data_IF_517062724781
#
_entry.id   IF_517062724781
#
_cell.length_a   1.000
_cell.length_b   1.000
_cell.length_c   1.000
_cell.angle_alpha   90.00
_cell.angle_beta   90.00
_cell.angle_gamma   90.00
#
_symmetry.space_group_name_H-M   'P 1'
#
loop_
_entity.id
_entity.type
_entity.pdbx_description
1 polymer ?
#
# COMPACT_ATOMS: atom_id res chain seq x y z
N UNK A 1 31.35 28.45 20.78
CA UNK A 1 30.85 27.59 21.91
C UNK A 1 30.22 26.77 21.24
N UNK A 2 31.17 25.73 20.49
CA UNK A 2 30.26 24.47 20.33
C UNK A 2 29.02 23.86 20.91
N UNK A 3 28.07 24.05 20.27
CA UNK A 3 26.45 23.66 20.81
C UNK A 3 26.33 21.95 20.56
N UNK A 4 27.00 21.40 21.93
CA UNK A 4 26.91 20.00 22.36
C UNK A 4 25.35 19.59 21.81
N UNK A 5 25.13 18.74 20.48
CA UNK A 5 24.21 17.61 20.25
C UNK A 5 24.16 16.64 21.22
N UNK A 6 23.20 16.88 21.91
CA UNK A 6 22.80 15.43 22.76
C UNK A 6 22.79 14.14 21.92
N UNK A 7 23.28 13.51 20.81
CA UNK A 7 22.70 12.06 20.19
C UNK A 7 22.04 11.56 21.22
N UNK A 8 20.95 11.25 21.50
CA UNK A 8 20.07 10.20 22.29
C UNK A 8 19.81 8.81 21.51
N UNK A 9 19.75 7.39 22.13
CA UNK A 9 19.66 6.38 21.40
C UNK A 9 19.17 5.59 21.88
N UNK A 10 17.95 5.04 21.04
CA UNK A 10 16.91 3.70 21.70
C UNK A 10 17.77 2.30 21.39
N UNK A 11 18.20 1.54 22.20
CA UNK A 11 18.12 0.29 22.67
C UNK A 11 16.93 -0.43 22.02
N UNK A 12 17.22 -0.96 20.68
CA UNK A 12 16.06 -2.42 20.92
C UNK A 12 16.94 -3.73 20.50
N UNK A 13 17.01 -4.78 21.54
CA UNK A 13 17.96 -5.98 21.32
C UNK A 13 18.06 -6.22 19.80
N UNK A 14 19.43 -6.33 19.66
CA UNK A 14 20.22 -6.48 18.41
C UNK A 14 20.57 -5.43 17.98
N UNK A 15 22.06 -5.38 17.91
CA UNK A 15 23.18 -4.45 17.40
C UNK A 15 23.04 -3.07 16.59
N UNK A 16 21.57 -2.45 16.49
CA UNK A 16 21.74 -1.32 15.04
C UNK A 16 21.09 -0.60 16.15
N UNK A 17 22.19 0.40 16.37
CA UNK A 17 21.81 1.84 17.39
C UNK A 17 20.56 2.81 16.22
N UNK A 18 19.21 2.91 16.56
CA UNK A 18 18.42 3.83 15.52
C UNK A 18 19.07 5.52 16.03
N UNK A 19 19.57 6.11 14.77
CA UNK A 19 20.01 7.70 15.30
C UNK A 19 18.87 8.58 15.21
N UNK A 20 18.25 9.04 16.50
CA UNK A 20 17.11 9.89 16.43
C UNK A 20 17.41 11.25 15.62
N UNK A 21 16.72 11.30 14.58
CA UNK A 21 16.58 12.62 13.63
C UNK A 21 15.88 13.36 14.11
N UNK A 22 16.74 14.31 14.71
CA UNK A 22 16.77 15.78 15.41
C UNK A 22 16.04 16.93 14.45
N UNK A 23 14.86 16.43 14.40
CA UNK A 23 14.04 17.63 13.66
C UNK A 23 13.15 18.17 14.24
N UNK A 24 13.59 19.45 13.93
CA UNK A 24 12.72 20.62 14.71
C UNK A 24 11.19 20.51 14.99
N UNK A 25 10.95 20.43 16.54
CA UNK A 25 9.62 19.80 17.05
C UNK A 25 8.46 20.46 16.10
N UNK A 26 8.63 21.78 15.64
CA UNK A 26 8.03 22.72 14.63
C UNK A 26 7.49 22.37 13.60
N UNK A 27 8.79 21.36 12.81
CA UNK A 27 8.12 20.98 11.55
C UNK A 27 8.10 19.45 11.52
N UNK A 28 8.31 18.23 12.98
CA UNK A 28 7.62 17.29 13.30
C UNK A 28 6.26 17.07 13.05
N UNK A 29 5.95 18.28 13.82
CA UNK A 29 4.37 18.57 14.20
C UNK A 29 3.61 19.11 13.22
N UNK A 30 3.90 20.02 11.84
CA UNK A 30 3.49 20.20 10.63
C UNK A 30 3.11 19.25 10.00
N UNK A 31 4.36 18.27 10.02
CA UNK A 31 4.48 17.49 9.14
C UNK A 31 3.26 15.83 9.60
N UNK A 32 3.23 15.84 10.89
CA UNK A 32 2.03 15.26 11.50
C UNK A 32 0.94 15.27 11.21
N UNK A 33 0.62 16.76 11.13
CA UNK A 33 -0.74 17.34 11.38
C UNK A 33 -1.03 17.04 9.72
N UNK A 34 -0.22 17.37 8.72
CA UNK A 34 -0.34 17.57 7.78
C UNK A 34 -0.98 16.20 6.71
N UNK A 35 0.31 15.00 7.12
CA UNK A 35 0.07 13.48 6.54
C UNK A 35 -1.65 13.52 7.22
N UNK A 36 -1.72 13.57 8.79
CA UNK A 36 -3.37 13.57 9.03
C UNK A 36 -4.34 13.75 8.84
N UNK A 37 -4.18 15.35 7.71
CA UNK A 37 -4.90 15.73 7.41
C UNK A 37 -5.26 15.36 5.85
N UNK A 38 -4.19 14.84 4.98
CA UNK A 38 -4.68 14.10 4.17
C UNK A 38 -5.17 13.08 4.09
N UNK A 39 -4.71 12.19 4.81
CA UNK A 39 -5.39 10.69 5.30
C UNK A 39 -7.00 11.19 6.42
N UNK A 40 -6.84 12.17 6.52
CA UNK A 40 -8.89 12.00 7.07
C UNK A 40 -9.77 12.17 5.41
N UNK A 41 -9.00 13.43 4.82
CA UNK A 41 -9.50 13.93 3.45
C UNK A 41 -9.42 12.71 2.30
N UNK A 42 -8.23 11.96 2.42
CA UNK A 42 -8.60 10.69 1.54
C UNK A 42 -9.72 9.69 2.07
N UNK A 43 -10.11 9.64 3.13
CA UNK A 43 -10.68 8.45 3.60
C UNK A 43 -11.98 8.92 3.49
N UNK A 44 -12.65 10.53 4.05
CA UNK A 44 -13.80 11.07 3.71
C UNK A 44 -14.52 11.25 2.30
N UNK A 45 -13.52 11.45 1.11
CA UNK A 45 -14.15 11.50 -0.23
C UNK A 45 -13.62 10.16 -0.80
N UNK A 46 -13.66 9.24 -0.30
CA UNK A 46 -13.35 7.76 -0.80
C UNK A 46 -14.83 7.26 -0.47
N UNK A 47 -15.31 7.17 1.29
CA UNK A 47 -16.35 6.82 1.67
C UNK A 47 -17.60 7.60 1.12
N UNK A 48 -17.57 8.99 0.74
CA UNK A 48 -18.68 9.75 0.14
C UNK A 48 -18.74 8.92 -1.09
N UNK A 49 -17.58 8.63 -2.21
CA UNK A 49 -17.61 8.03 -3.64
C UNK A 49 -18.44 6.81 -3.47
N UNK A 50 -18.00 5.49 -2.23
CA UNK A 50 -18.52 4.61 -1.88
C UNK A 50 -19.97 4.93 -1.87
N UNK A 51 -20.56 5.29 -0.62
CA UNK A 51 -22.00 5.84 -0.38
C UNK A 51 -22.59 5.93 -1.52
N UNK A 52 -22.09 7.22 -2.61
CA UNK A 52 -23.17 7.65 -3.80
C UNK A 52 -23.10 6.58 -4.53
N UNK A 53 -22.27 5.51 -5.27
CA UNK A 53 -22.30 4.40 -6.04
C UNK A 53 -23.26 3.28 -5.82
N UNK A 54 -23.03 2.80 -4.04
CA UNK A 54 -23.60 2.01 -3.85
C UNK A 54 -25.02 2.31 -3.28
N UNK A 55 -25.56 3.45 -2.73
CA UNK A 55 -26.79 3.50 -2.34
C UNK A 55 -27.77 4.01 -3.94
N UNK A 56 -27.52 4.63 -4.75
CA UNK A 56 -27.90 4.92 -5.98
C UNK A 56 -27.95 3.97 -7.16
N UNK A 57 -28.99 2.91 -7.09
CA UNK A 57 -29.05 1.75 -8.41
C UNK A 57 -29.06 2.51 -9.52
N UNK A 58 -29.24 3.70 -9.80
CA UNK A 58 -28.86 4.36 -11.34
C UNK A 58 -27.96 4.37 -11.17
N UNK A 59 -26.81 4.26 -10.48
CA UNK A 59 -25.41 4.87 -10.77
C UNK A 59 -24.76 3.71 -11.35
N UNK A 60 -25.11 2.32 -11.06
CA UNK A 60 -25.01 0.79 -11.23
C UNK A 60 -24.10 0.56 -12.85
N UNK A 61 -23.00 1.67 -13.55
CA UNK A 61 -22.92 1.16 -14.80
C UNK A 61 -20.95 0.58 -14.86
N UNK A 62 -20.61 0.41 -15.51
CA UNK A 62 -19.58 -0.62 -15.77
C UNK A 62 -18.54 0.67 -15.36
N UNK A 63 -18.64 1.62 -15.79
CA UNK A 63 -17.60 2.88 -15.49
C UNK A 63 -17.42 2.81 -14.00
N UNK A 64 -18.63 3.03 -13.61
CA UNK A 64 -18.76 3.35 -12.16
C UNK A 64 -18.17 2.11 -11.16
N UNK A 65 -18.23 1.20 -11.78
CA UNK A 65 -17.60 -0.04 -10.58
C UNK A 65 -16.37 0.09 -10.99
N UNK A 66 -15.74 0.50 -11.97
CA UNK A 66 -14.50 0.85 -11.80
C UNK A 66 -13.39 1.73 -10.90
N UNK A 67 -14.89 2.95 -10.68
CA UNK A 67 -14.55 3.92 -9.43
C UNK A 67 -14.67 3.68 -8.38
N UNK A 68 -15.72 2.74 -8.56
CA UNK A 68 -16.02 1.99 -6.94
C UNK A 68 -14.66 1.29 -6.22
N UNK A 69 -14.13 0.27 -7.11
CA UNK A 69 -13.13 -0.17 -7.42
C UNK A 69 -11.74 0.39 -6.51
N UNK A 70 -11.84 1.59 -7.50
CA UNK A 70 -10.34 2.37 -7.07
C UNK A 70 -10.89 3.23 -6.14
N UNK A 71 -12.23 3.49 -5.31
CA UNK A 71 -12.01 4.04 -4.11
C UNK A 71 -12.11 3.39 -2.71
N UNK A 72 -12.45 1.94 -3.51
CA UNK A 72 -12.18 0.83 -2.11
C UNK A 72 -10.78 0.76 -1.75
N UNK A 73 -10.05 0.84 -2.89
CA UNK A 73 -8.69 0.91 -2.54
C UNK A 73 -7.72 2.25 -2.18
N UNK A 74 -8.40 3.06 -2.78
CA UNK A 74 -7.94 4.46 -1.87
C UNK A 74 -8.45 4.59 -0.50
N UNK A 75 -9.68 4.06 -0.28
CA UNK A 75 -9.51 4.01 1.08
C UNK A 75 -9.07 2.89 2.14
N UNK A 76 -8.41 1.95 1.68
CA UNK A 76 -7.46 0.98 2.50
C UNK A 76 -6.45 2.13 2.39
N UNK A 77 -5.55 2.87 1.55
CA UNK A 77 -4.59 3.56 1.25
C UNK A 77 -4.75 4.67 2.85
N UNK A 78 -5.69 5.14 2.41
CA UNK A 78 -6.21 6.22 3.81
C UNK A 78 -6.43 5.80 4.88
N UNK A 79 -6.49 4.71 5.77
CA UNK A 79 -6.77 4.15 6.27
C UNK A 79 -6.02 3.42 7.38
N UNK A 80 -4.62 2.98 6.35
CA UNK A 80 -3.71 1.69 6.70
C UNK A 80 -2.69 2.98 6.41
N UNK A 81 -2.15 2.53 5.28
CA UNK A 81 -1.01 3.00 4.69
C UNK A 81 -0.31 3.99 4.85
N UNK A 82 -1.46 5.58 4.64
CA UNK A 82 -0.75 6.48 5.36
C UNK A 82 -0.66 7.18 6.48
N UNK A 83 -1.69 6.94 7.57
CA UNK A 83 -0.96 6.87 8.70
C UNK A 83 0.41 5.65 9.11
N UNK A 84 0.25 4.05 8.73
CA UNK A 84 1.33 3.61 8.88
C UNK A 84 2.63 4.00 8.57
N UNK A 85 2.75 4.42 7.10
CA UNK A 85 3.80 5.10 6.85
C UNK A 85 4.23 6.28 7.73
N UNK A 86 3.37 7.70 7.83
CA UNK A 86 3.79 8.59 8.71
C UNK A 86 4.24 8.29 9.58
N UNK A 87 4.05 7.12 10.83
CA UNK A 87 4.91 6.69 11.76
C UNK A 87 6.28 5.97 11.68
N UNK A 88 6.15 5.22 10.12
CA UNK A 88 7.53 4.76 9.43
C UNK A 88 8.30 5.65 9.49
N UNK A 89 8.10 6.83 8.65
CA UNK A 89 8.70 8.10 8.51
C UNK A 89 9.53 8.96 9.57
N UNK A 90 8.38 9.68 10.58
CA UNK A 90 8.78 9.88 11.49
C UNK A 90 9.35 9.93 12.74
N UNK A 91 9.61 7.89 12.76
CA UNK A 91 9.80 7.47 13.85
C UNK A 91 11.66 6.92 13.20
N UNK A 92 12.09 7.26 14.07
CA UNK A 92 13.54 6.92 13.54
C UNK A 92 13.75 5.06 14.12
N UNK A 93 13.04 4.60 14.50
CA UNK A 93 12.72 3.29 15.20
C UNK A 93 11.30 2.64 14.48
N UNK A 94 11.39 1.32 14.05
CA UNK A 94 10.00 0.71 13.62
C UNK A 94 10.23 0.03 15.10
N UNK A 95 8.88 0.46 15.84
CA UNK A 95 8.82 -0.36 17.38
C UNK A 95 7.36 -1.59 16.95
N UNK A 96 6.85 -2.13 15.63
CA UNK A 96 5.76 -2.28 15.42
C UNK A 96 6.33 -4.25 15.03
N UNK A 97 8.13 -4.67 15.01
CA UNK A 97 8.37 -5.68 14.69
C UNK A 97 8.82 -5.83 13.33
N UNK A 98 9.15 -6.65 13.04
CA UNK A 98 9.57 -6.94 11.59
C UNK A 98 8.10 -8.08 10.37
N UNK A 99 7.51 -8.64 11.10
CA UNK A 99 6.28 -8.74 10.92
C UNK A 99 4.95 -8.03 10.05
N UNK A 100 4.96 -7.00 11.11
CA UNK A 100 4.15 -5.86 10.89
C UNK A 100 4.88 -5.07 9.65
N UNK A 101 5.96 -4.73 9.89
CA UNK A 101 6.58 -3.91 8.88
C UNK A 101 6.60 -5.04 7.24
N UNK A 102 6.71 -5.99 7.04
CA UNK A 102 6.29 -6.72 5.99
C UNK A 102 4.59 -6.82 5.13
N UNK A 103 4.05 -7.09 6.52
CA UNK A 103 2.55 -7.05 6.51
C UNK A 103 2.12 -5.40 5.21
N UNK A 104 2.34 -4.35 6.01
CA UNK A 104 2.58 -3.34 5.50
C UNK A 104 2.98 -3.11 4.15
N UNK A 105 4.16 -3.30 4.00
CA UNK A 105 4.45 -3.13 3.09
C UNK A 105 4.11 -3.94 1.64
N UNK A 106 3.62 -5.17 2.02
CA UNK A 106 2.66 -6.19 0.96
C UNK A 106 1.39 -5.19 0.59
N UNK A 107 0.76 -4.56 1.45
CA UNK A 107 -0.35 -3.83 1.01
C UNK A 107 -0.40 -3.02 0.37
N UNK A 108 0.88 -2.03 1.03
CA UNK A 108 1.34 -0.77 -0.37
C UNK A 108 1.55 -1.03 -1.34
N UNK A 109 2.04 -2.51 -1.60
CA UNK A 109 2.35 -2.98 -3.18
C UNK A 109 1.05 -3.34 -3.72
N UNK A 110 0.03 -4.05 -2.53
CA UNK A 110 -1.30 -4.25 -3.15
C UNK A 110 -2.54 -3.31 -3.90
N UNK A 111 -2.24 -2.42 -2.63
CA UNK A 111 -3.05 -1.70 -3.02
C UNK A 111 -2.86 -0.02 -4.56
N UNK A 112 -1.42 0.27 -4.18
CA UNK A 112 -0.62 0.78 -5.45
C UNK A 112 -0.92 -0.15 -6.69
N UNK A 113 -0.30 -1.46 -7.05
CA UNK A 113 -0.58 -2.16 -8.28
C UNK A 113 -2.13 -2.36 -8.72
N UNK A 114 -3.30 -2.52 -7.38
CA UNK A 114 -4.61 -2.43 -7.91
C UNK A 114 -5.16 -0.80 -8.18
N UNK A 115 -4.64 0.60 -7.79
CA UNK A 115 -5.02 1.78 -8.43
C UNK A 115 -4.54 1.76 -9.74
N UNK A 116 -3.48 1.46 -9.66
CA UNK A 116 -2.72 1.66 -11.23
C UNK A 116 -3.39 0.80 -12.08
N UNK A 117 -3.93 -0.51 -11.87
CA UNK A 117 -4.49 -1.33 -12.95
C UNK A 117 -5.77 -1.12 -13.27
N UNK A 118 -6.99 -0.26 -12.18
CA UNK A 118 -8.10 0.51 -12.12
C UNK A 118 -7.90 1.69 -12.79
N UNK A 119 -6.79 2.34 -12.72
CA UNK A 119 -6.61 3.66 -14.05
C UNK A 119 -6.26 3.28 -15.54
N UNK A 120 -5.82 2.01 -15.70
CA UNK A 120 -5.36 1.09 -16.81
C UNK A 120 -6.78 1.24 -17.61
N UNK A 121 -7.80 -0.04 -17.05
CA UNK A 121 -9.00 -0.22 -17.18
C UNK A 121 -10.06 0.92 -17.81
N UNK A 122 -9.67 1.96 -16.31
CA UNK A 122 -10.39 3.42 -17.11
C UNK A 122 -10.08 4.45 -17.93
N UNK A 123 -9.34 4.23 -18.35
CA UNK A 123 -8.23 4.75 -19.68
C UNK A 123 -8.50 4.00 -20.98
N UNK A 124 -8.95 2.46 -20.76
CA UNK A 124 -9.29 1.29 -22.00
C UNK A 124 -10.90 2.50 -21.94
N UNK A 125 -11.44 2.22 -20.69
CA UNK A 125 -12.95 2.24 -21.19
C UNK A 125 -13.21 3.77 -21.42
N UNK A 126 -12.55 4.84 -21.13
CA UNK A 126 -12.80 5.75 -21.98
C UNK A 126 -12.22 5.94 -23.25
N UNK A 127 -11.19 5.63 -23.99
CA UNK A 127 -10.90 5.15 -25.39
C UNK A 127 -11.79 4.49 -26.41
N UNK A 128 -12.13 3.01 -25.85
CA UNK A 128 -13.59 2.80 -26.42
C UNK A 128 -14.78 3.52 -26.72
N UNK A 129 -15.26 4.06 -25.66
CA UNK A 129 -15.80 5.23 -25.67
C UNK A 129 -15.73 6.56 -26.62
N UNK A 130 -14.93 6.55 -26.93
CA UNK A 130 -14.68 7.80 -27.91
C UNK A 130 -13.87 7.63 -29.75
N UNK A 131 -13.12 5.82 -29.65
CA UNK A 131 -13.05 5.70 -30.81
C UNK A 131 -14.35 4.44 -31.31
N UNK A 132 -15.13 4.05 -30.60
CA UNK A 132 -15.95 3.22 -31.42
C UNK A 132 -17.53 3.29 -30.24
N UNK A 133 -17.88 4.59 -30.52
CA UNK A 133 -19.10 4.93 -29.76
C UNK A 133 -20.32 4.37 -29.73
N UNK A 134 -20.63 3.55 -31.29
CA UNK A 134 -21.73 2.81 -31.46
C UNK A 134 -21.92 1.39 -31.13
N UNK A 135 -20.35 0.67 -30.65
CA UNK A 135 -20.34 -0.58 -30.51
C UNK A 135 -19.74 -0.59 -28.93
N UNK A 136 -19.65 0.41 -27.92
CA UNK A 136 -19.52 0.56 -26.90
C UNK A 136 -20.39 0.05 -25.79
N UNK A 137 -21.52 0.01 -26.10
CA UNK A 137 -22.56 -0.52 -25.33
C UNK A 137 -22.34 -2.06 -25.36
N UNK A 138 -22.01 -3.02 -26.28
CA UNK A 138 -21.76 -3.96 -27.02
C UNK A 138 -20.25 -4.59 -26.34
N UNK A 139 -19.62 -3.94 -26.35
CA UNK A 139 -17.77 -4.12 -25.88
C UNK A 139 -17.76 -3.88 -24.48
N UNK A 140 -18.54 -2.77 -23.51
CA UNK A 140 -18.33 -2.75 -22.39
C UNK A 140 -19.97 -3.39 -21.61
N UNK A 141 -19.74 -4.77 -20.83
CA UNK A 141 -20.93 -4.49 -20.27
C UNK A 141 -20.27 -4.86 -18.72
N UNK A 142 -21.57 -5.01 -17.87
CA UNK A 142 -21.19 -4.92 -16.44
C UNK A 142 -20.01 -6.28 -16.00
N UNK A 143 -21.13 -7.30 -16.41
CA UNK A 143 -20.17 -8.15 -16.77
C UNK A 143 -18.82 -8.60 -16.78
N UNK A 144 -18.37 -8.06 -17.82
CA UNK A 144 -17.21 -8.00 -18.58
C UNK A 144 -16.13 -6.89 -17.56
N UNK A 145 -16.80 -6.01 -16.93
CA UNK A 145 -15.79 -5.22 -16.38
C UNK A 145 -15.72 -5.89 -14.70
N UNK A 146 -16.83 -6.34 -14.11
CA UNK A 146 -16.39 -7.41 -12.73
C UNK A 146 -15.25 -8.40 -13.34
N UNK A 147 -15.34 -8.92 -14.41
CA UNK A 147 -14.37 -9.90 -14.72
C UNK A 147 -13.07 -9.52 -14.80
N UNK A 148 -12.96 -7.85 -15.03
CA UNK A 148 -11.44 -7.39 -15.93
C UNK A 148 -11.37 -6.99 -14.64
N UNK A 149 -11.91 -6.24 -13.50
CA UNK A 149 -11.50 -5.70 -11.91
C UNK A 149 -11.13 -7.21 -11.65
N UNK A 150 -11.40 -8.38 -11.52
CA UNK A 150 -11.01 -9.59 -10.74
C UNK A 150 -10.02 -10.09 -11.46
N UNK A 151 -9.68 -9.87 -12.26
CA UNK A 151 -8.47 -10.25 -12.82
C UNK A 151 -7.64 -8.94 -12.84
N UNK A 152 -7.43 -7.99 -12.32
CA UNK A 152 -6.72 -6.80 -11.62
C UNK A 152 -6.11 -7.39 -10.44
N UNK A 153 -7.44 -7.42 -9.87
CA UNK A 153 -7.35 -7.41 -8.12
C UNK A 153 -6.26 -9.26 -7.87
N UNK A 154 -6.59 -10.21 -9.03
CA UNK A 154 -5.57 -11.29 -9.02
C UNK A 154 -3.93 -11.40 -9.33
N UNK A 155 -4.18 -9.88 -10.54
CA UNK A 155 -2.80 -9.58 -10.99
C UNK A 155 -1.76 -8.90 -9.67
N UNK A 156 -3.13 -8.09 -9.46
CA UNK A 156 -2.24 -7.13 -8.10
C UNK A 156 -1.82 -8.24 -6.63
N UNK A 157 -2.29 -9.18 -6.43
CA UNK A 157 -1.86 -9.94 -5.32
C UNK A 157 -0.96 -10.59 -5.90
N UNK A 158 -0.55 -11.31 -6.82
CA UNK A 158 0.05 -12.08 -7.49
C UNK A 158 1.45 -11.32 -7.79
N UNK A 159 1.77 -10.33 -8.37
CA UNK A 159 2.70 -8.70 -8.02
C UNK A 159 3.38 -8.72 -6.93
N UNK A 160 2.34 -8.85 -5.57
CA UNK A 160 2.52 -7.98 -4.13
C UNK A 160 3.47 -9.02 -3.42
N UNK A 161 3.11 -10.85 -4.08
CA UNK A 161 3.22 -11.64 -3.66
C UNK A 161 4.63 -12.02 -3.52
N UNK A 162 4.95 -11.94 -4.93
CA UNK A 162 6.75 -12.08 -6.07
C UNK A 162 7.29 -11.42 -5.15
N UNK A 163 7.24 -10.24 -4.55
CA UNK A 163 8.22 -8.79 -4.34
C UNK A 163 8.93 -9.64 -2.37
N UNK A 164 8.04 -10.20 -1.67
CA UNK A 164 8.16 -10.67 -0.62
C UNK A 164 9.47 -12.22 -1.07
N UNK A 165 8.78 -12.83 -1.45
CA UNK A 165 9.62 -14.26 -2.67
C UNK A 165 10.97 -13.47 -3.16
N UNK A 166 10.86 -12.90 -3.40
CA UNK A 166 12.60 -12.60 -4.51
C UNK A 166 13.58 -11.90 -2.97
N UNK A 167 12.81 -10.87 -2.15
CA UNK A 167 13.35 -10.55 -0.60
C UNK A 167 13.63 -11.94 -0.22
N UNK A 168 12.88 -12.62 0.28
CA UNK A 168 12.87 -14.09 1.72
C UNK A 168 14.14 -14.83 0.16
N UNK A 169 14.32 -14.95 -0.69
CA UNK A 169 15.72 -15.61 -1.71
C UNK A 169 16.61 -15.28 -1.62
N UNK A 170 16.62 -13.99 -1.58
CA UNK A 170 17.74 -13.11 -1.65
C UNK A 170 18.99 -12.30 -0.58
N UNK A 171 17.45 -12.56 0.69
CA UNK A 171 18.55 -12.31 2.17
C UNK A 171 19.41 -12.97 2.29
N UNK A 172 20.48 -12.61 2.42
CA UNK A 172 21.51 -13.48 3.25
C UNK A 172 21.51 -13.93 3.72
N UNK A 173 20.30 -13.88 5.31
CA UNK A 173 20.26 -14.63 6.73
C UNK A 173 19.52 -15.95 5.80
N UNK A 174 18.47 -16.10 4.81
CA UNK A 174 17.53 -17.04 4.45
C UNK A 174 18.50 -17.80 4.05
N UNK A 175 19.63 -17.51 3.05
CA UNK A 175 20.40 -18.49 2.49
C UNK A 175 21.22 -19.31 3.94
N UNK A 176 21.72 -18.60 4.71
CA UNK A 176 22.32 -19.14 5.70
C UNK A 176 21.19 -20.06 6.98
N UNK A 177 20.13 -19.50 7.05
CA UNK A 177 19.32 -20.27 7.41
C UNK A 177 18.94 -22.00 7.17
N UNK A 178 18.74 -21.41 5.93
CA UNK A 178 18.46 -22.59 5.13
C UNK A 178 19.72 -23.79 4.85
N UNK A 179 20.55 -23.12 4.78
CA UNK A 179 21.97 -23.88 4.91
C UNK A 179 22.34 -24.46 6.50
N UNK A 180 21.87 -23.54 7.27
CA UNK A 180 22.00 -24.42 8.46
C UNK A 180 21.06 -25.79 8.70
N UNK A 181 19.87 -25.45 8.66
CA UNK A 181 18.90 -26.80 8.30
C UNK A 181 18.86 -27.88 7.45
N UNK A 182 19.67 -27.47 6.48
CA UNK A 182 19.87 -28.27 5.55
C UNK A 182 21.25 -29.21 5.85
N UNK A 183 22.32 -28.61 6.69
CA UNK A 183 23.26 -29.24 7.16
C UNK A 183 23.04 -30.01 8.43
N UNK A 184 21.80 -29.98 9.08
CA UNK A 184 21.49 -30.54 10.21
C UNK A 184 22.16 -29.84 11.92
N UNK A 185 22.97 -29.05 11.33
CA UNK A 185 23.63 -28.78 12.62
C UNK A 185 23.30 -28.23 13.94
N UNK A 186 21.95 -28.17 13.75
CA UNK A 186 21.18 -27.52 14.82
C UNK A 186 21.34 -28.80 16.41
N UNK A 187 21.63 -29.91 16.00
CA UNK A 187 21.92 -31.11 16.90
C UNK A 187 23.14 -30.91 17.58
N UNK A 188 24.42 -29.82 17.38
CA UNK A 188 25.42 -29.68 18.78
C UNK A 188 25.45 -28.38 19.14
N UNK A 189 24.29 -27.75 19.43
CA UNK A 189 24.30 -27.01 20.75
C UNK A 189 23.97 -27.35 22.29
#
# INVERSE_FOLDING_TARGET
MEKHEDIQYCFQDGNSSCRKVLLSTSIYITLYIFFSLISAVTVFLNVLVIISISHFKQLHTPTNLLILSLAVSDLLVGLIVIPVMTVAIMESCWGFGEYFCAFHFFIACLCTSLSLGNLVLISIDRYVAVCDPLLYHSKITTTRMMCCISITCYLALVNSLINPIIYAFFYPWFKVTAKLILTLKIRRL
#
